data_IF_026218836562
#
_entry.id   IF_026218836562
#
_cell.length_a   1.000
_cell.length_b   1.000
_cell.length_c   1.000
_cell.angle_alpha   90.00
_cell.angle_beta   90.00
_cell.angle_gamma   90.00
#
_symmetry.space_group_name_H-M   'P 1'
#
loop_
_entity.id
_entity.type
_entity.pdbx_description
1 polymer ?
#
# COMPACT_ATOMS: atom_id res chain seq x y z
N UNK A 1 -13.86 3.09 4.08
CA UNK A 1 -13.23 1.84 5.10
C UNK A 1 -12.00 1.04 4.54
N UNK A 2 -10.96 0.15 5.06
CA UNK A 2 -10.15 -0.54 4.61
C UNK A 2 -10.15 -1.71 5.95
N UNK A 3 -9.29 -2.90 5.00
CA UNK A 3 -8.97 -3.81 6.04
C UNK A 3 -8.54 -3.77 7.41
N UNK A 4 -7.35 -2.88 7.10
CA UNK A 4 -6.56 -2.66 7.94
C UNK A 4 -6.73 -1.57 9.29
N UNK A 5 -8.04 -1.16 9.27
CA UNK A 5 -8.77 -0.36 9.73
C UNK A 5 -9.28 -1.39 11.05
N UNK A 6 -10.05 -2.71 10.71
CA UNK A 6 -10.19 -3.92 12.11
C UNK A 6 -9.50 -3.84 12.76
N UNK A 7 -7.71 -3.86 12.84
CA UNK A 7 -6.76 -3.94 13.99
C UNK A 7 -7.04 -2.85 14.91
N UNK A 8 -6.82 -1.67 14.05
CA UNK A 8 -6.76 -0.21 14.97
C UNK A 8 -8.05 0.12 15.33
N UNK A 9 -9.04 -0.38 15.17
CA UNK A 9 -10.81 -0.97 15.97
C UNK A 9 -10.59 -1.71 17.26
N UNK A 10 -9.73 -3.01 17.27
CA UNK A 10 -10.08 -3.90 17.83
C UNK A 10 -8.57 -3.54 19.06
N UNK A 11 -7.81 -2.60 18.67
CA UNK A 11 -6.50 -2.08 19.60
C UNK A 11 -7.28 -1.06 20.65
N UNK A 12 -8.18 0.07 19.75
CA UNK A 12 -9.39 1.09 20.40
C UNK A 12 -10.47 0.23 21.79
N UNK A 13 -10.81 -0.41 21.10
CA UNK A 13 -12.01 -1.06 21.67
C UNK A 13 -11.31 -2.11 23.38
N UNK A 14 -9.88 -2.39 22.88
CA UNK A 14 -9.47 -3.62 23.88
C UNK A 14 -8.57 -2.98 24.69
N UNK A 15 -8.15 -1.46 24.32
CA UNK A 15 -7.20 -0.37 25.28
C UNK A 15 -5.83 -0.95 25.38
N UNK A 16 -5.49 -1.39 23.97
CA UNK A 16 -4.13 -2.10 24.04
C UNK A 16 -3.50 -0.95 23.22
N UNK A 17 -2.37 -0.34 23.01
CA UNK A 17 -1.38 0.26 22.50
C UNK A 17 -0.54 -0.79 21.61
N UNK A 18 -0.52 -0.14 20.44
CA UNK A 18 0.40 -0.56 19.49
C UNK A 18 2.01 -0.56 19.92
N UNK A 19 2.70 -1.39 19.32
CA UNK A 19 4.19 -0.92 19.92
C UNK A 19 5.10 -0.39 18.23
N UNK A 20 4.28 -0.90 17.53
CA UNK A 20 4.50 -0.66 15.95
C UNK A 20 3.43 0.36 15.27
N UNK A 21 4.12 1.42 14.23
CA UNK A 21 3.19 2.12 13.31
C UNK A 21 2.23 1.06 12.41
N UNK A 22 0.60 1.02 12.83
CA UNK A 22 0.19 1.14 11.31
C UNK A 22 -0.72 2.07 11.19
N UNK A 23 -1.21 1.86 9.93
CA UNK A 23 -2.19 3.06 9.19
C UNK A 23 -3.43 2.97 8.86
N UNK A 24 -4.06 2.11 10.15
CA UNK A 24 -5.48 1.68 10.04
C UNK A 24 -5.38 2.85 11.16
N UNK A 25 -7.41 3.21 11.02
CA UNK A 25 -7.88 4.19 11.35
C UNK A 25 -9.21 3.28 12.73
N UNK A 26 -9.17 3.55 13.57
CA UNK A 26 -10.64 3.00 14.04
C UNK A 26 -11.40 3.59 13.91
N UNK A 27 -12.67 2.65 13.66
CA UNK A 27 -14.15 2.25 13.13
C UNK A 27 -14.69 2.49 14.37
N UNK A 28 -14.75 2.90 15.65
CA UNK A 28 -15.49 3.54 16.61
C UNK A 28 -16.46 4.38 16.73
N UNK A 29 -16.06 5.57 16.03
CA UNK A 29 -17.38 6.67 15.76
C UNK A 29 -17.88 5.92 14.78
N UNK A 30 -17.69 5.60 13.35
CA UNK A 30 -18.74 4.76 12.56
C UNK A 30 -19.47 3.79 13.12
N UNK A 31 -19.00 3.01 13.93
CA UNK A 31 -19.68 1.97 15.15
C UNK A 31 -21.04 2.30 15.77
N UNK A 32 -20.55 3.38 16.53
CA UNK A 32 -21.13 4.31 17.69
C UNK A 32 -22.33 4.94 16.55
N UNK A 33 -22.46 5.55 15.74
CA UNK A 33 -22.95 5.99 14.41
C UNK A 33 -23.30 7.65 14.19
N UNK A 34 -21.67 8.38 15.47
CA UNK A 34 -21.02 9.69 15.09
C UNK A 34 -20.94 10.23 13.66
N UNK A 35 -20.51 9.25 13.28
CA UNK A 35 -20.32 9.70 11.73
C UNK A 35 -20.24 8.31 11.20
N UNK A 36 -20.60 8.54 9.22
CA UNK A 36 -21.10 7.79 8.08
C UNK A 36 -20.06 7.23 7.80
N UNK A 37 -19.08 7.89 7.24
CA UNK A 37 -17.43 7.88 6.95
C UNK A 37 -16.40 8.28 7.57
N UNK A 38 -14.98 7.49 7.12
CA UNK A 38 -14.08 7.86 8.17
C UNK A 38 -12.82 8.26 7.35
N UNK A 39 -12.88 8.18 5.86
CA UNK A 39 -11.71 8.74 4.77
C UNK A 39 -12.45 8.93 3.82
N UNK A 40 -12.22 9.60 2.58
CA UNK A 40 -12.24 10.40 1.57
C UNK A 40 -12.23 9.37 0.50
N UNK A 41 -10.89 8.78 0.57
CA UNK A 41 -10.59 7.63 -0.30
C UNK A 41 -9.65 6.72 0.41
N UNK A 42 -9.94 5.11 -0.17
CA UNK A 42 -9.38 4.39 0.31
C UNK A 42 -8.15 3.95 -0.89
N UNK A 43 -7.18 2.78 -0.26
CA UNK A 43 -6.05 2.66 -1.20
C UNK A 43 -5.96 0.83 -1.29
N UNK A 44 -5.48 0.50 -2.21
CA UNK A 44 -4.94 -0.74 -2.29
C UNK A 44 -3.78 -1.27 -3.32
N UNK A 45 -2.85 -1.95 -2.81
CA UNK A 45 -1.38 -1.79 -3.43
C UNK A 45 -0.88 -3.53 -3.50
N UNK A 46 -0.02 -4.10 -4.85
CA UNK A 46 0.45 -5.39 -4.94
C UNK A 46 0.66 -5.58 -5.81
N UNK A 47 1.19 -6.31 -6.45
CA UNK A 47 2.56 -6.77 -7.24
C UNK A 47 3.71 -6.70 -6.65
N UNK A 48 4.61 -7.15 -8.05
CA UNK A 48 5.96 -6.86 -7.96
C UNK A 48 6.47 -5.95 -8.89
N UNK A 49 8.60 -5.94 -8.78
CA UNK A 49 8.89 -5.62 -9.82
C UNK A 49 9.92 -6.70 -10.65
N UNK A 50 9.91 -6.24 -11.83
CA UNK A 50 10.47 -7.29 -12.92
C UNK A 50 12.30 -7.99 -12.01
N UNK A 51 12.38 -8.85 -12.13
CA UNK A 51 13.63 -9.88 -11.38
C UNK A 51 13.19 -9.86 -9.73
N UNK A 52 12.17 -9.20 -9.39
CA UNK A 52 11.58 -10.35 -8.24
C UNK A 52 11.03 -11.62 -7.87
N UNK A 53 11.95 -12.43 -8.87
CA UNK A 53 11.66 -13.57 -8.87
C UNK A 53 11.24 -14.50 -7.80
N UNK A 54 11.93 -14.08 -6.54
CA UNK A 54 11.34 -14.52 -5.26
C UNK A 54 9.70 -13.76 -4.74
N UNK A 55 8.78 -13.25 -5.12
CA UNK A 55 7.59 -12.72 -5.18
C UNK A 55 6.86 -13.55 -6.32
N UNK A 56 7.68 -14.32 -6.94
CA UNK A 56 6.66 -15.39 -7.62
C UNK A 56 5.89 -16.60 -6.88
N UNK A 57 4.87 -17.20 -7.41
CA UNK A 57 4.26 -18.46 -6.60
C UNK A 57 4.84 -19.25 -7.00
N UNK A 58 6.24 -19.83 -6.90
CA UNK A 58 7.05 -20.66 -7.60
C UNK A 58 6.91 -22.28 -6.49
N UNK A 59 6.25 -22.25 -5.49
CA UNK A 59 6.49 -23.15 -4.90
C UNK A 59 4.55 -24.09 -4.79
N UNK A 60 3.58 -23.43 -5.40
CA UNK A 60 2.86 -23.80 -6.17
C UNK A 60 2.89 -24.74 -7.55
N UNK A 61 3.85 -25.19 -7.70
CA UNK A 61 4.45 -26.06 -8.69
C UNK A 61 3.90 -27.58 -9.09
N UNK A 62 3.16 -28.23 -7.88
CA UNK A 62 2.88 -29.48 -8.06
C UNK A 62 1.23 -29.26 -8.73
N UNK A 63 0.81 -28.37 -8.29
CA UNK A 63 -0.54 -27.67 -9.22
C UNK A 63 -0.33 -27.05 -10.51
N UNK A 64 0.57 -26.84 -11.07
CA UNK A 64 0.88 -26.05 -12.56
C UNK A 64 0.05 -27.14 -13.84
N UNK A 65 -1.23 -27.62 -13.44
CA UNK A 65 -1.45 -28.56 -14.51
C UNK A 65 -2.34 -27.77 -15.34
N UNK A 66 -2.09 -27.96 -16.78
CA UNK A 66 -3.08 -27.24 -17.75
C UNK A 66 -4.55 -27.87 -17.25
N UNK A 67 -4.76 -28.51 -16.93
CA UNK A 67 -6.62 -29.26 -16.82
C UNK A 67 -6.54 -28.49 -15.14
N UNK A 68 -6.12 -27.88 -14.33
CA UNK A 68 -6.11 -27.23 -13.20
C UNK A 68 -7.11 -26.11 -13.08
N UNK A 69 -7.75 -25.74 -12.91
CA UNK A 69 -8.63 -24.60 -12.63
C UNK A 69 -8.07 -23.00 -12.57
N UNK A 70 -6.91 -23.23 -11.13
CA UNK A 70 -5.70 -22.24 -11.64
C UNK A 70 -5.20 -22.16 -12.52
N UNK A 71 -4.47 -23.17 -13.37
CA UNK A 71 -3.37 -22.88 -14.19
C UNK A 71 -3.31 -21.67 -14.83
N UNK A 72 -4.23 -21.06 -15.19
CA UNK A 72 -4.15 -19.62 -16.10
C UNK A 72 -3.54 -18.40 -15.23
N UNK A 73 -4.05 -18.57 -13.98
CA UNK A 73 -3.50 -17.46 -12.92
C UNK A 73 -2.00 -18.24 -12.57
N UNK A 74 -1.94 -19.28 -11.98
CA UNK A 74 -0.33 -19.76 -11.77
C UNK A 74 0.91 -19.98 -13.04
N UNK A 75 0.12 -20.03 -14.11
CA UNK A 75 1.58 -19.83 -15.48
C UNK A 75 1.81 -18.12 -15.43
N UNK A 76 0.60 -17.14 -15.32
CA UNK A 76 0.90 -15.80 -15.08
C UNK A 76 1.69 -15.18 -14.47
N UNK A 77 0.87 -15.61 -13.05
CA UNK A 77 2.15 -15.00 -11.69
C UNK A 77 3.13 -15.04 -11.92
N UNK A 78 4.06 -16.32 -12.55
CA UNK A 78 5.11 -16.76 -12.47
C UNK A 78 5.87 -16.15 -14.04
N UNK A 79 4.80 -15.54 -14.70
CA UNK A 79 5.97 -14.75 -16.07
C UNK A 79 6.26 -13.72 -16.01
N UNK A 80 7.52 -13.31 -16.46
CA UNK A 80 7.73 -11.87 -16.23
C UNK A 80 6.58 -11.09 -17.10
N UNK A 81 5.58 -11.48 -17.28
CA UNK A 81 4.66 -10.07 -17.83
C UNK A 81 3.95 -9.60 -16.99
N UNK A 82 3.34 -8.11 -17.74
CA UNK A 82 3.01 -7.01 -16.19
C UNK A 82 2.03 -7.78 -15.78
N UNK A 83 1.20 -8.73 -15.89
CA UNK A 83 -0.20 -8.83 -15.55
C UNK A 83 -0.38 -9.34 -14.02
N UNK A 84 1.50 -9.53 -13.35
CA UNK A 84 1.42 -9.72 -11.81
C UNK A 84 2.13 -8.73 -11.41
N UNK A 85 2.15 -7.43 -12.06
CA UNK A 85 3.58 -6.36 -11.65
C UNK A 85 2.65 -5.49 -10.56
N UNK A 86 3.76 -4.46 -10.61
CA UNK A 86 3.28 -3.61 -8.81
C UNK A 86 2.27 -2.70 -9.69
N UNK A 87 1.03 -2.61 -9.04
CA UNK A 87 0.12 -1.06 -9.51
C UNK A 87 -0.42 -0.70 -7.91
N UNK A 88 -1.25 0.62 -8.05
CA UNK A 88 -1.39 1.30 -6.89
C UNK A 88 -3.23 1.22 -7.30
N UNK A 89 -4.21 1.39 -6.00
CA UNK A 89 -5.18 1.58 -6.89
C UNK A 89 -5.39 2.84 -5.39
N UNK A 90 -5.75 4.26 -6.00
CA UNK A 90 -6.74 5.55 -5.49
C UNK A 90 -7.73 5.41 -5.36
N UNK A 91 -8.95 5.25 -4.71
CA UNK A 91 -10.54 5.41 -4.95
C UNK A 91 -11.39 6.02 -3.70
N UNK A 92 -11.92 6.89 -4.05
CA UNK A 92 -12.96 7.89 -4.13
C UNK A 92 -14.36 7.38 -4.29
N UNK A 93 -15.44 7.51 -3.40
CA UNK A 93 -16.51 7.77 -3.29
C UNK A 93 -17.19 7.30 -5.35
N UNK A 94 -16.29 8.35 -6.17
CA UNK A 94 -17.01 8.37 -7.50
C UNK A 94 -16.13 8.33 -8.64
N UNK A 95 -14.94 7.85 -7.69
CA UNK A 95 -13.89 7.87 -9.11
C UNK A 95 -12.67 6.67 -8.57
N UNK A 96 -12.08 5.78 -9.34
CA UNK A 96 -10.89 4.96 -9.28
C UNK A 96 -9.76 5.06 -9.98
N UNK A 97 -8.76 5.81 -9.58
CA UNK A 97 -7.66 5.26 -10.43
C UNK A 97 -6.89 4.39 -9.95
N UNK A 98 -5.85 3.76 -11.14
CA UNK A 98 -4.91 2.26 -11.37
C UNK A 98 -3.97 2.97 -11.34
N UNK A 99 -2.97 3.47 -11.16
CA UNK A 99 -1.41 3.18 -11.09
C UNK A 99 -0.65 2.01 -11.50
N UNK A 100 -0.47 1.90 -13.01
CA UNK A 100 0.08 0.40 -12.87
C UNK A 100 1.63 0.45 -13.70
N UNK A 101 2.57 -0.17 -13.10
CA UNK A 101 4.12 0.09 -12.67
C UNK A 101 4.58 -0.15 -14.45
N UNK A 102 4.19 -1.33 -15.12
CA UNK A 102 4.56 -1.30 -16.60
C UNK A 102 3.12 -1.91 -17.82
N UNK A 103 2.36 -1.00 -17.47
CA UNK A 103 1.39 -0.87 -17.88
C UNK A 103 0.84 0.46 -18.08
N UNK A 104 -0.69 0.93 -19.36
CA UNK A 104 -1.44 2.30 -19.09
C UNK A 104 -1.49 1.69 -17.64
N UNK A 105 -1.80 3.55 -16.87
CA UNK A 105 -2.85 3.33 -15.89
C UNK A 105 -4.15 3.55 -16.46
N UNK A 106 -5.15 3.61 -15.56
CA UNK A 106 -6.44 3.39 -15.53
C UNK A 106 -7.45 4.40 -14.75
N UNK A 107 -8.36 4.88 -14.90
CA UNK A 107 -9.65 5.77 -14.12
C UNK A 107 -10.48 5.39 -14.59
N UNK A 108 -11.79 5.18 -13.87
CA UNK A 108 -13.17 4.67 -14.14
C UNK A 108 -14.02 5.82 -13.28
N UNK A 109 -15.14 6.50 -13.75
CA UNK A 109 -16.31 7.10 -13.31
C UNK A 109 -16.96 6.39 -12.66
N UNK A 110 -17.05 6.10 -10.96
CA UNK A 110 -17.91 4.98 -10.47
C UNK A 110 -19.01 5.03 -10.44
N UNK A 111 -19.99 6.83 -11.25
CA UNK A 111 -21.00 7.25 -11.26
C UNK A 111 -21.92 6.54 -12.12
N UNK A 112 -21.18 6.60 -13.16
CA UNK A 112 -21.53 6.24 -14.66
C UNK A 112 -21.13 5.29 -15.22
N UNK A 113 -20.49 4.33 -14.46
CA UNK A 113 -19.51 3.04 -14.79
C UNK A 113 -19.25 2.15 -13.55
N UNK A 114 -20.53 1.94 -12.70
CA UNK A 114 -19.73 1.12 -11.66
C UNK A 114 -19.78 -0.49 -11.61
N UNK A 115 -19.14 -0.82 -13.01
CA UNK A 115 -18.47 -2.02 -13.19
C UNK A 115 -17.15 -2.15 -13.88
N UNK A 116 -16.52 -0.46 -14.02
CA UNK A 116 -15.69 -0.15 -14.67
C UNK A 116 -15.06 -1.01 -15.83
N UNK A 117 -16.14 -0.52 -16.64
CA UNK A 117 -15.89 -1.11 -17.81
C UNK A 117 -15.18 -0.44 -19.02
N UNK A 118 -15.31 0.73 -18.80
CA UNK A 118 -14.94 1.63 -19.64
C UNK A 118 -13.47 2.86 -19.04
N UNK A 119 -12.26 2.38 -19.32
CA UNK A 119 -11.19 2.89 -18.95
C UNK A 119 -11.26 4.18 -19.45
N UNK A 120 -11.29 5.43 -18.73
CA UNK A 120 -11.26 6.84 -19.32
C UNK A 120 -9.89 7.48 -19.03
N UNK A 121 -8.99 6.68 -18.58
CA UNK A 121 -7.35 7.78 -18.10
C UNK A 121 -6.95 8.27 -19.23
N UNK A 122 -7.58 8.63 -20.67
CA UNK A 122 -7.29 9.37 -21.91
C UNK A 122 -8.17 10.49 -21.95
N UNK A 123 -9.20 10.63 -21.11
CA UNK A 123 -10.06 11.74 -21.48
C UNK A 123 -9.59 13.05 -21.14
N UNK A 124 -9.61 13.73 -21.89
CA UNK A 124 -9.70 15.35 -21.48
C UNK A 124 -10.20 16.06 -20.58
N UNK A 125 -11.58 15.83 -20.12
CA UNK A 125 -12.46 15.75 -19.89
C UNK A 125 -12.22 15.36 -17.91
N UNK A 126 -11.59 14.64 -18.04
CA UNK A 126 -11.58 13.53 -16.27
C UNK A 126 -9.96 14.31 -15.93
N UNK A 127 -9.33 15.16 -16.93
CA UNK A 127 -7.78 15.62 -16.95
C UNK A 127 -7.65 16.06 -14.82
N UNK A 128 -8.88 17.01 -14.56
CA UNK A 128 -8.24 17.63 -13.06
C UNK A 128 -8.74 16.23 -11.99
N UNK A 129 -9.66 15.52 -12.27
CA UNK A 129 -9.76 14.76 -11.43
C UNK A 129 -8.68 13.81 -11.37
N UNK A 130 -7.94 13.28 -12.47
CA UNK A 130 -7.15 12.34 -12.26
C UNK A 130 -5.55 12.73 -11.99
N UNK A 131 -5.64 14.36 -12.20
CA UNK A 131 -4.55 15.51 -10.97
C UNK A 131 -4.90 14.91 -9.73
N UNK A 132 -6.02 15.12 -8.81
CA UNK A 132 -6.40 15.66 -8.16
C UNK A 132 -5.98 13.54 -7.59
N UNK A 133 -6.46 12.52 -8.13
CA UNK A 133 -6.18 11.39 -7.18
C UNK A 133 -4.74 10.87 -7.69
N UNK A 134 -3.99 11.24 -8.26
CA UNK A 134 -2.57 11.32 -8.18
C UNK A 134 -1.83 11.56 -7.43
N UNK A 135 -2.28 13.06 -7.00
CA UNK A 135 -1.80 13.84 -5.56
C UNK A 135 -2.18 13.25 -4.38
N UNK A 136 -3.80 12.53 -4.20
CA UNK A 136 -4.39 11.82 -3.24
C UNK A 136 -2.84 10.47 -3.22
N UNK A 137 -2.74 10.41 -3.88
CA UNK A 137 -1.77 9.02 -4.08
C UNK A 137 -0.38 9.24 -3.50
N UNK A 138 0.02 10.16 -4.19
CA UNK A 138 1.47 10.94 -3.53
C UNK A 138 1.27 11.19 -2.00
N UNK A 139 0.96 11.40 -1.43
CA UNK A 139 0.54 11.94 -0.57
C UNK A 139 0.30 10.13 0.63
N UNK A 140 -0.57 10.22 0.10
CA UNK A 140 -0.83 8.29 0.65
C UNK A 140 0.51 7.80 0.75
N UNK A 141 1.40 7.62 -0.50
CA UNK A 141 2.90 7.11 -0.37
C UNK A 141 3.74 7.74 1.14
N UNK A 142 4.08 9.05 0.92
CA UNK A 142 4.79 9.71 2.00
C UNK A 142 3.87 9.76 3.16
N UNK A 143 2.63 9.52 3.33
CA UNK A 143 1.94 9.04 4.55
C UNK A 143 2.34 7.23 5.39
N UNK A 144 2.81 6.40 3.91
CA UNK A 144 2.65 5.00 4.21
C UNK A 144 3.80 4.31 4.03
N UNK A 145 5.15 4.99 3.44
CA UNK A 145 5.69 4.17 2.48
C UNK A 145 6.96 3.60 3.65
N UNK A 146 7.03 4.55 4.62
CA UNK A 146 8.00 4.17 5.42
C UNK A 146 7.67 4.15 7.21
N UNK A 147 8.36 3.88 7.76
CA UNK A 147 8.00 3.71 9.30
C UNK A 147 9.42 3.63 10.01
N UNK A 148 9.23 5.38 10.69
CA UNK A 148 10.07 5.71 11.73
C UNK A 148 9.78 4.26 13.18
N UNK A 149 10.98 3.90 13.27
CA UNK A 149 11.21 2.73 14.17
C UNK A 149 10.59 4.14 15.87
N UNK A 150 9.81 3.01 16.61
CA UNK A 150 9.79 3.39 18.09
C UNK A 150 10.51 3.85 19.13
N UNK A 151 11.70 2.38 19.05
CA UNK A 151 12.82 2.57 19.72
C UNK A 151 14.41 3.18 18.97
N UNK A 152 15.09 4.10 19.64
CA UNK A 152 16.29 4.58 19.07
C UNK A 152 17.44 3.23 19.08
N UNK A 153 17.26 3.03 17.76
CA UNK A 153 18.88 2.30 17.52
C UNK A 153 20.38 3.00 17.84
N UNK A 154 20.80 2.80 19.23
CA UNK A 154 22.46 3.24 19.71
C UNK A 154 22.84 2.52 18.61
N UNK A 155 23.55 3.61 18.29
CA UNK A 155 24.71 3.22 17.02
C UNK A 155 25.98 2.86 17.63
N UNK A 156 26.39 3.29 19.35
CA UNK A 156 27.58 3.25 20.17
C UNK A 156 27.06 3.03 21.57
N UNK A 157 27.61 2.52 21.86
CA UNK A 157 27.76 2.30 23.61
C UNK A 157 28.38 3.59 23.76
N UNK A 158 27.96 3.74 25.24
CA UNK A 158 28.47 4.67 25.94
C UNK A 158 30.38 4.73 26.03
N UNK A 159 30.69 3.62 25.96
CA UNK A 159 32.01 3.12 25.82
C UNK A 159 32.88 3.21 24.21
N UNK A 160 32.17 3.14 23.12
CA UNK A 160 32.17 3.80 22.08
C UNK A 160 32.38 5.41 21.68
N UNK A 161 31.51 6.49 22.47
CA UNK A 161 31.37 7.31 22.53
C UNK A 161 32.80 8.03 23.50
N UNK A 162 32.94 7.71 24.26
CA UNK A 162 33.54 8.32 25.36
C UNK A 162 35.49 8.07 24.33
N UNK A 163 35.60 6.42 23.96
CA UNK A 163 36.75 6.40 23.58
C UNK A 163 36.48 7.17 22.08
N UNK A 164 35.67 7.49 21.06
CA UNK A 164 35.67 8.42 20.07
C UNK A 164 36.44 10.14 20.84
N UNK A 165 35.58 10.48 21.92
CA UNK A 165 35.88 11.91 22.50
C UNK A 165 36.92 12.54 22.59
N UNK A 166 38.18 10.87 23.43
CA UNK A 166 39.49 10.76 24.34
C UNK A 166 40.24 10.87 22.45
N UNK A 167 39.91 10.22 21.66
CA UNK A 167 40.87 9.89 20.35
C UNK A 167 40.97 11.24 20.06
N UNK A 168 39.68 12.47 19.62
CA UNK A 168 39.59 13.64 19.03
C UNK A 168 40.05 14.72 20.19
N UNK A 169 40.04 14.55 21.39
CA UNK A 169 41.02 15.59 22.31
C UNK A 169 42.05 14.76 23.19
N UNK A 170 43.04 14.43 22.56
CA UNK A 170 43.90 13.74 23.31
C UNK A 170 44.68 14.70 24.17
N UNK A 171 44.71 16.02 23.85
CA UNK A 171 45.20 17.10 25.57
C UNK A 171 44.77 17.25 26.77
N UNK A 172 43.39 16.46 26.74
CA UNK A 172 42.51 16.73 28.22
C UNK A 172 42.64 15.50 28.85
#
# INVERSE_FOLDING_TARGET
>A
MELIDFYATVEDFSMIKSNHTHFGRSLRQVLSGETKERREAVFCEGGRLHGEEHCMEKESDPYLRKEGEYYPRLKLQRSEGPEHTKAVMCRTRDYKYVRRLYEGDELYDLKNDPKELDNRIDDPALSGVLANLKEKLLTFYLETCDVVPHQTDKRFSKEDIIMYVNMTNPDK
#
